data_IF_073421279552
#
_entry.id   IF_073421279552
#
_cell.length_a   1.000
_cell.length_b   1.000
_cell.length_c   1.000
_cell.angle_alpha   90.00
_cell.angle_beta   90.00
_cell.angle_gamma   90.00
#
_symmetry.space_group_name_H-M   'P 1'
#
loop_
_entity.id
_entity.type
_entity.pdbx_description
1 polymer ?
#
# COMPACT_ATOMS: atom_id res chain seq x y z
N UNK A 1 29.11 -13.67 22.83
CA UNK A 1 28.37 -13.98 21.97
C UNK A 1 27.06 -13.65 21.91
N UNK A 2 26.36 -12.81 21.33
CA UNK A 2 25.16 -12.15 21.33
C UNK A 2 24.82 -10.68 20.63
N UNK A 3 25.63 -10.34 19.98
CA UNK A 3 25.45 -9.15 18.52
C UNK A 3 24.09 -9.79 17.67
N UNK A 4 24.38 -11.31 16.97
CA UNK A 4 23.73 -11.68 15.98
C UNK A 4 22.57 -12.70 16.87
N UNK A 5 22.31 -13.07 18.55
CA UNK A 5 21.49 -13.55 18.99
C UNK A 5 20.14 -11.56 19.06
N UNK A 6 20.68 -10.97 19.31
CA UNK A 6 19.70 -9.57 19.46
C UNK A 6 18.95 -9.12 18.24
N UNK A 7 19.71 -9.75 16.77
CA UNK A 7 19.46 -9.42 15.93
C UNK A 7 18.29 -10.18 15.52
N UNK A 8 18.60 -11.59 15.62
CA UNK A 8 17.59 -12.36 15.84
C UNK A 8 16.20 -12.19 16.62
N UNK A 9 16.76 -12.56 17.43
CA UNK A 9 15.46 -12.05 18.55
C UNK A 9 14.39 -10.71 18.39
N UNK A 10 15.68 -9.57 17.11
CA UNK A 10 14.46 -8.15 17.17
C UNK A 10 13.60 -8.12 15.81
N UNK A 11 14.48 -9.64 14.67
CA UNK A 11 13.80 -9.53 13.50
C UNK A 11 12.98 -10.90 13.70
N UNK A 12 12.65 -11.84 14.64
CA UNK A 12 11.71 -12.94 14.85
C UNK A 12 11.04 -12.33 15.91
N UNK A 13 10.64 -10.69 16.51
CA UNK A 13 9.72 -10.49 16.61
C UNK A 13 8.67 -10.59 16.26
N UNK A 14 7.50 -11.65 16.27
CA UNK A 14 5.97 -11.94 16.34
C UNK A 14 6.00 -12.17 15.03
N UNK A 15 5.84 -13.61 14.41
CA UNK A 15 5.31 -14.08 13.51
C UNK A 15 3.57 -14.14 14.09
N UNK A 16 2.86 -12.74 14.26
CA UNK A 16 1.39 -12.65 14.42
C UNK A 16 1.48 -11.59 12.48
N UNK A 17 0.91 -12.09 11.95
CA UNK A 17 0.02 -12.05 10.71
C UNK A 17 -1.53 -11.71 11.25
N UNK A 18 -0.91 -10.62 12.61
CA UNK A 18 -2.71 -10.25 12.55
C UNK A 18 -2.80 -9.07 11.22
N UNK A 19 -3.86 -9.44 10.61
CA UNK A 19 -4.97 -9.07 9.61
C UNK A 19 -4.36 -7.99 10.12
N UNK A 20 -3.31 -6.73 10.05
CA UNK A 20 -3.50 -5.04 9.89
C UNK A 20 -4.75 -4.78 9.16
N UNK A 21 -5.51 -3.87 10.18
CA UNK A 21 -6.87 -3.66 10.18
C UNK A 21 -6.47 -2.48 8.97
N UNK A 22 -6.49 -2.81 7.78
CA UNK A 22 -5.70 -1.51 6.50
C UNK A 22 -6.71 -1.04 6.29
N UNK A 23 -7.05 0.46 6.56
CA UNK A 23 -7.29 1.25 5.79
C UNK A 23 -7.40 1.28 4.36
N UNK A 24 -6.42 0.61 3.71
CA UNK A 24 -5.88 0.62 2.05
C UNK A 24 -7.03 -0.48 1.58
N UNK A 25 -8.06 0.17 0.98
CA UNK A 25 -8.80 -0.99 -0.35
C UNK A 25 -7.50 -1.14 -0.83
N UNK A 26 -8.06 -2.71 -1.24
CA UNK A 26 -7.05 -3.28 -2.57
C UNK A 26 -8.00 -3.30 -4.13
N UNK A 27 -7.05 -2.34 -4.53
CA UNK A 27 -8.12 -2.67 -6.28
C UNK A 27 -7.61 -4.03 -7.14
N UNK A 28 -8.42 -4.64 -7.55
CA UNK A 28 -8.75 -6.04 -8.17
C UNK A 28 -9.30 -5.77 -9.53
N UNK A 29 -9.97 -5.15 -10.00
CA UNK A 29 -10.60 -5.25 -10.98
C UNK A 29 -10.54 -3.80 -11.81
N UNK A 30 -10.39 -3.27 -13.35
CA UNK A 30 -10.50 -1.67 -13.95
C UNK A 30 -11.49 -1.23 -13.32
N UNK A 31 -12.30 -1.61 -13.19
CA UNK A 31 -14.04 -0.61 -13.16
C UNK A 31 -13.82 -0.01 -11.81
N UNK A 32 -13.26 -0.72 -11.03
CA UNK A 32 -12.26 0.10 -9.57
C UNK A 32 -11.58 1.29 -10.03
N UNK A 33 -10.78 1.24 -11.13
CA UNK A 33 -9.53 2.24 -10.98
C UNK A 33 -10.36 3.90 -11.31
N UNK A 34 -11.17 3.07 -12.62
CA UNK A 34 -12.15 4.16 -13.34
C UNK A 34 -13.26 4.77 -12.26
N UNK A 35 -13.73 4.05 -11.38
CA UNK A 35 -14.51 4.74 -10.09
C UNK A 35 -13.23 5.59 -9.26
N UNK A 36 -12.28 4.97 -9.18
CA UNK A 36 -11.25 6.00 -8.28
C UNK A 36 -10.88 6.90 -9.28
N UNK A 37 -10.74 7.41 -10.20
CA UNK A 37 -10.94 8.57 -11.27
C UNK A 37 -11.49 9.35 -11.02
N UNK A 38 -13.19 8.52 -10.96
CA UNK A 38 -14.17 9.94 -11.07
C UNK A 38 -14.39 10.30 -9.43
N UNK A 39 -14.41 9.49 -8.71
CA UNK A 39 -13.90 9.99 -7.15
C UNK A 39 -12.62 11.00 -7.16
N UNK A 40 -11.80 10.80 -7.75
CA UNK A 40 -10.33 12.17 -7.76
C UNK A 40 -11.30 13.55 -8.01
N UNK A 41 -12.71 13.36 -8.53
CA UNK A 41 -12.88 15.03 -8.84
C UNK A 41 -13.42 15.50 -7.53
N UNK A 42 -13.78 14.90 -6.58
CA UNK A 42 -15.13 15.31 -5.40
C UNK A 42 -13.91 14.84 -4.25
N UNK A 43 -12.58 13.91 -3.98
CA UNK A 43 -12.31 13.98 -3.04
C UNK A 43 -11.13 12.70 -3.11
N UNK A 44 -10.13 13.30 -2.08
CA UNK A 44 -8.20 13.13 -2.13
C UNK A 44 -8.50 11.53 -2.74
N UNK A 45 -8.04 10.80 -3.41
CA UNK A 45 -7.37 9.68 -3.72
C UNK A 45 -6.24 8.94 -4.05
N UNK A 46 -5.72 8.20 -2.86
CA UNK A 46 -4.18 8.35 -2.55
C UNK A 46 -4.18 6.40 -3.00
N UNK A 47 -3.71 6.52 -4.14
CA UNK A 47 -3.23 5.10 -4.45
C UNK A 47 -1.83 4.64 -4.25
N UNK A 48 -1.24 3.67 -3.53
CA UNK A 48 -0.02 3.03 -3.33
C UNK A 48 0.20 2.22 -4.09
N UNK A 49 1.58 1.84 -4.85
CA UNK A 49 1.74 0.87 -5.82
C UNK A 49 2.79 0.20 -4.86
N UNK A 50 2.68 -0.71 -4.60
CA UNK A 50 3.36 -1.38 -2.66
C UNK A 50 4.10 -2.83 -3.83
N UNK A 51 5.48 -2.66 -3.78
CA UNK A 51 6.29 -3.74 -4.05
C UNK A 51 6.53 -4.80 -2.91
N UNK A 52 5.79 -5.88 -2.47
CA UNK A 52 6.19 -6.42 -1.17
C UNK A 52 7.78 -6.76 -1.64
N UNK A 53 8.50 -7.08 -2.51
CA UNK A 53 9.89 -7.68 -2.33
C UNK A 53 10.83 -6.42 -2.20
N UNK A 54 10.39 -5.38 -2.39
CA UNK A 54 11.26 -4.21 -1.95
C UNK A 54 11.12 -3.27 -1.01
N UNK A 55 12.34 -3.33 0.05
CA UNK A 55 12.29 -2.66 1.50
C UNK A 55 12.42 -1.38 1.30
N UNK A 56 12.57 -0.55 0.82
CA UNK A 56 12.18 0.72 0.55
C UNK A 56 10.77 1.04 0.19
N UNK A 57 9.88 0.28 -0.36
CA UNK A 57 8.40 -0.14 -0.52
C UNK A 57 7.66 -0.48 0.81
N UNK A 58 8.18 -1.12 1.59
CA UNK A 58 8.17 -1.51 2.79
C UNK A 58 7.85 -0.46 3.75
N UNK A 59 9.16 0.06 3.87
CA UNK A 59 9.14 1.27 5.00
C UNK A 59 8.36 2.39 4.48
N UNK A 60 8.44 2.61 3.12
CA UNK A 60 7.28 3.82 3.08
C UNK A 60 5.61 3.62 3.00
N UNK A 61 5.08 2.31 3.05
CA UNK A 61 3.96 1.71 3.53
C UNK A 61 3.57 2.13 5.07
N UNK A 62 4.97 1.48 5.77
CA UNK A 62 4.79 1.27 7.10
C UNK A 62 4.85 3.00 7.51
N UNK A 63 5.43 4.09 6.75
CA UNK A 63 5.22 5.70 6.97
C UNK A 63 4.21 6.34 6.97
N UNK A 64 3.14 5.69 5.84
CA UNK A 64 1.67 6.10 5.36
C UNK A 64 0.97 5.55 6.18
N UNK A 65 1.26 4.89 7.09
CA UNK A 65 -0.07 3.74 7.78
C UNK A 65 0.40 4.71 9.57
N UNK A 66 0.99 5.93 9.42
CA UNK A 66 0.72 6.62 10.45
C UNK A 66 -0.35 7.26 10.94
N UNK A 67 -1.29 7.29 12.58
CA UNK A 67 -2.80 7.58 12.08
C UNK A 67 -2.94 9.14 12.37
N UNK A 68 -2.00 9.60 12.19
CA UNK A 68 -2.93 11.12 11.59
C UNK A 68 -3.19 11.33 10.24
N UNK A 69 -2.54 10.86 9.56
CA UNK A 69 -2.90 10.55 7.92
C UNK A 69 -3.87 10.22 7.76
N UNK A 70 -4.61 9.02 8.77
CA UNK A 70 -5.73 8.55 8.57
C UNK A 70 -6.99 8.69 9.36
N UNK A 71 -7.25 9.59 10.28
CA UNK A 71 -7.66 10.69 10.75
C UNK A 71 -8.28 11.32 9.31
N UNK A 72 -8.20 11.15 8.45
CA UNK A 72 -9.08 12.35 7.59
C UNK A 72 -9.68 11.98 6.92
N UNK A 73 -10.79 12.17 7.20
CA UNK A 73 -12.41 12.04 6.39
C UNK A 73 -12.59 11.86 5.28
N UNK A 74 -11.93 12.95 5.07
CA UNK A 74 -11.40 13.23 3.60
C UNK A 74 -10.68 12.53 2.20
N UNK A 75 -10.26 11.71 2.46
CA UNK A 75 -9.41 11.05 1.75
C UNK A 75 -9.71 9.32 1.82
N UNK A 76 -9.25 9.24 0.63
CA UNK A 76 -9.58 7.15 0.47
C UNK A 76 -8.53 6.84 -0.34
N UNK A 77 -7.74 6.11 0.76
CA UNK A 77 -6.90 4.76 0.50
C UNK A 77 -6.61 3.70 -0.07
N UNK A 78 -5.97 3.30 -1.08
CA UNK A 78 -5.83 2.24 -2.11
C UNK A 78 -4.66 1.63 -2.18
N UNK A 79 -4.38 0.19 -2.04
CA UNK A 79 -3.19 0.09 -2.46
C UNK A 79 -3.51 -1.04 -3.56
N UNK A 80 -2.11 -0.98 -4.75
CA UNK A 80 -2.07 -2.18 -4.93
C UNK A 80 -0.62 -2.99 -4.97
N UNK A 81 -0.87 -4.23 -5.20
CA UNK A 81 0.31 -5.02 -5.19
C UNK A 81 1.07 -5.20 -6.75
N UNK A 82 2.06 -4.36 -6.71
CA UNK A 82 2.67 -4.65 -8.35
C UNK A 82 2.91 -6.04 -8.34
N UNK A 83 3.07 -6.84 -7.67
CA UNK A 83 3.78 -8.21 -7.76
C UNK A 83 2.57 -9.15 -8.10
N UNK A 84 1.36 -9.15 -7.22
CA UNK A 84 -0.03 -10.11 -7.06
C UNK A 84 -0.64 -9.60 -8.27
N UNK A 85 -0.80 -8.05 -8.39
CA UNK A 85 -1.77 -7.63 -9.09
C UNK A 85 -1.07 -6.94 -10.61
N UNK A 86 -0.05 -7.32 -10.97
CA UNK A 86 0.60 -6.84 -12.54
C UNK A 86 -0.05 -5.84 -13.70
N UNK A 87 -1.61 -6.89 -13.64
CA UNK A 87 -2.42 -6.34 -15.20
C UNK A 87 -2.75 -4.99 -14.76
N UNK A 88 -3.59 -4.78 -13.26
CA UNK A 88 -4.41 -3.31 -12.43
C UNK A 88 -2.86 -2.73 -12.42
N UNK A 89 -1.54 -2.40 -11.79
CA UNK A 89 -0.80 -2.02 -11.86
C UNK A 89 -0.50 -1.09 -13.10
N UNK A 90 -0.17 -1.99 -14.23
CA UNK A 90 -0.04 -1.28 -15.87
C UNK A 90 -1.12 -0.64 -16.28
N UNK A 91 -2.50 -0.85 -15.60
CA UNK A 91 -3.63 -0.20 -16.80
C UNK A 91 -3.55 0.57 -15.71
N UNK A 92 -3.63 1.32 -14.47
CA UNK A 92 -3.51 2.19 -13.63
C UNK A 92 -2.35 3.02 -14.43
N UNK A 93 -1.26 2.50 -14.34
CA UNK A 93 -0.21 3.51 -15.10
C UNK A 93 -0.28 4.31 -16.25
N UNK A 94 -1.21 3.40 -17.02
CA UNK A 94 -1.62 4.02 -18.34
C UNK A 94 -2.81 4.76 -18.12
N UNK A 95 -3.47 4.61 -17.00
CA UNK A 95 -4.41 5.77 -17.31
C UNK A 95 -4.34 6.98 -16.76
N UNK A 96 -3.47 6.74 -15.70
CA UNK A 96 -2.69 7.83 -14.97
C UNK A 96 -1.53 8.62 -15.74
N UNK A 97 -0.87 8.16 -16.02
CA UNK A 97 0.41 8.33 -17.51
C UNK A 97 1.60 8.77 -16.20
N UNK A 98 1.43 7.83 -15.38
CA UNK A 98 2.87 7.19 -14.33
C UNK A 98 3.11 5.87 -14.51
N UNK A 99 4.83 5.72 -14.52
CA UNK A 99 5.42 4.70 -14.46
C UNK A 99 5.06 4.39 -13.16
N UNK A 100 5.40 3.29 -13.05
CA UNK A 100 5.71 2.16 -11.72
C UNK A 100 7.32 1.98 -11.72
#
# INVERSE_FOLDING_TARGET
MGFLEKITNALSGDGNSSEEETIWNSINCEEQIDKILKLSHERIQIVYKHSPSCGVSYFALRNLNNPELLENSGIDFYLIDVIRQRPISGSFAEKVNVRH
#
